data_IF_341772455394
#
_entry.id   IF_341772455394
#
_cell.length_a   1.000
_cell.length_b   1.000
_cell.length_c   1.000
_cell.angle_alpha   90.00
_cell.angle_beta   90.00
_cell.angle_gamma   90.00
#
_symmetry.space_group_name_H-M   'P 1'
#
loop_
_entity.id
_entity.type
_entity.pdbx_description
1 polymer ?
#
# COMPACT_ATOMS: atom_id res chain seq x y z
N UNK A 1 6.00 -4.53 -22.44
CA UNK A 1 5.86 -5.55 -21.92
C UNK A 1 5.67 -5.30 -19.99
N UNK A 2 4.11 -5.28 -20.07
CA UNK A 2 4.06 -5.24 -18.90
C UNK A 2 3.81 -5.98 -17.28
N UNK A 3 4.99 -5.83 -16.23
CA UNK A 3 5.33 -6.79 -15.63
C UNK A 3 3.96 -7.43 -14.80
N UNK A 4 3.21 -8.06 -14.96
CA UNK A 4 2.02 -8.92 -15.01
C UNK A 4 1.71 -8.91 -12.92
N UNK A 5 3.19 -8.11 -12.26
CA UNK A 5 3.07 -8.79 -10.68
C UNK A 5 2.80 -7.13 -9.80
N UNK A 6 2.34 -5.59 -10.69
CA UNK A 6 2.15 -4.64 -9.40
C UNK A 6 0.78 -4.88 -9.26
N UNK A 7 0.21 -4.89 -8.21
CA UNK A 7 -1.14 -4.57 -7.47
C UNK A 7 -1.42 -3.26 -7.09
N UNK A 8 -2.33 -2.86 -7.44
CA UNK A 8 -2.73 -1.61 -6.94
C UNK A 8 -3.73 -2.33 -5.82
N UNK A 9 -3.83 -1.84 -4.30
CA UNK A 9 -4.20 -2.03 -3.27
C UNK A 9 -4.23 -0.62 -2.98
N UNK A 10 -5.53 -0.85 -1.53
CA UNK A 10 -5.51 0.40 -0.75
C UNK A 10 -4.89 -0.34 0.62
N UNK A 11 -4.10 1.03 1.55
CA UNK A 11 -3.95 0.64 2.95
C UNK A 11 -4.83 1.57 3.51
N UNK A 12 -5.47 0.39 4.83
CA UNK A 12 -6.02 1.41 5.52
C UNK A 12 -5.21 1.92 6.50
N UNK A 13 -5.31 3.64 6.82
CA UNK A 13 -4.33 4.39 7.60
C UNK A 13 -5.19 4.80 9.08
N UNK A 14 -6.56 3.94 9.04
CA UNK A 14 -7.10 4.57 10.72
C UNK A 14 -8.42 5.33 9.98
N UNK A 15 -9.37 5.74 10.99
CA UNK A 15 -10.42 6.56 10.85
C UNK A 15 -10.54 7.67 10.03
N UNK A 16 -9.55 8.25 10.99
CA UNK A 16 -8.90 9.95 11.07
C UNK A 16 -8.19 10.32 9.64
N UNK A 17 -7.09 9.26 9.10
CA UNK A 17 -6.61 9.49 8.20
C UNK A 17 -6.89 8.52 6.53
N UNK A 18 -7.82 7.89 6.84
CA UNK A 18 -8.16 7.43 5.46
C UNK A 18 -7.35 6.34 4.23
N UNK A 19 -7.64 6.33 3.26
CA UNK A 19 -6.74 5.22 2.71
C UNK A 19 -5.88 5.46 1.99
N UNK A 20 -4.52 4.89 1.78
CA UNK A 20 -3.59 5.68 0.60
C UNK A 20 -4.10 4.30 -0.45
N UNK A 21 -4.05 4.83 -1.61
CA UNK A 21 -3.62 3.89 -2.52
C UNK A 21 -2.57 3.96 -3.00
N UNK A 22 -1.91 2.46 -3.46
CA UNK A 22 -0.43 1.86 -2.91
C UNK A 22 -0.40 0.95 -4.07
N UNK A 23 0.89 0.92 -4.77
CA UNK A 23 1.30 0.31 -6.02
C UNK A 23 2.01 -0.85 -4.92
N UNK A 24 2.09 -2.27 -4.99
CA UNK A 24 2.34 -2.94 -4.27
C UNK A 24 3.49 -4.24 -5.51
N UNK A 25 4.65 -3.96 -5.35
CA UNK A 25 5.49 -5.06 -6.08
C UNK A 25 5.79 -6.27 -5.51
N UNK A 26 5.10 -7.26 -5.77
CA UNK A 26 5.28 -8.52 -4.92
C UNK A 26 6.71 -9.12 -5.14
N UNK A 27 7.43 -8.99 -6.50
CA UNK A 27 9.10 -9.60 -6.71
C UNK A 27 9.97 -8.59 -5.67
N UNK A 28 9.78 -7.52 -5.26
CA UNK A 28 10.41 -7.41 -3.96
C UNK A 28 10.39 -7.81 -2.46
N UNK A 29 11.64 -8.30 -2.04
CA UNK A 29 11.65 -7.93 -0.60
C UNK A 29 10.28 -7.70 0.27
N UNK A 30 9.61 -8.67 1.17
CA UNK A 30 8.83 -7.38 2.20
C UNK A 30 9.68 -6.20 3.09
N UNK A 31 10.69 -6.67 3.53
CA UNK A 31 11.51 -5.00 3.96
C UNK A 31 12.03 -4.28 3.07
N UNK A 32 11.69 -4.54 1.68
CA UNK A 32 12.52 -3.76 0.90
C UNK A 32 11.19 -2.41 1.04
N UNK A 33 11.56 -1.24 1.56
CA UNK A 33 10.30 0.03 1.73
C UNK A 33 9.88 0.47 -0.14
N UNK A 34 10.76 -0.10 -1.18
CA UNK A 34 10.59 0.26 -2.32
C UNK A 34 8.84 -1.04 -3.22
N UNK A 35 9.23 -1.69 -2.16
CA UNK A 35 7.64 -2.27 -2.33
C UNK A 35 6.40 -2.38 -2.39
N UNK A 36 6.29 -1.02 -1.74
CA UNK A 36 5.15 0.23 -1.60
C UNK A 36 5.65 1.32 -2.79
N UNK A 37 4.95 1.54 -3.46
CA UNK A 37 4.67 2.90 -3.79
C UNK A 37 3.53 3.67 -4.15
N UNK A 38 3.24 4.80 -3.00
CA UNK A 38 2.39 5.51 -2.90
C UNK A 38 1.71 6.21 -3.65
N UNK A 39 0.73 6.08 -4.37
CA UNK A 39 0.09 6.75 -5.71
C UNK A 39 -0.76 7.66 -5.22
N UNK A 40 -1.53 7.83 -3.99
CA UNK A 40 -1.87 8.50 -3.34
C UNK A 40 -3.06 8.79 -2.20
N UNK A 41 -3.75 9.67 -1.91
CA UNK A 41 -4.41 9.61 -0.08
C UNK A 41 -6.20 9.41 -1.26
N UNK A 42 -6.77 8.67 -0.60
CA UNK A 42 -8.49 8.45 -0.66
C UNK A 42 -9.06 8.55 0.27
N UNK A 43 -10.17 9.32 0.50
CA UNK A 43 -11.20 8.90 1.90
C UNK A 43 -11.90 7.36 1.55
N UNK A 44 -12.20 6.81 0.48
CA UNK A 44 -12.48 5.41 0.31
C UNK A 44 -11.92 4.53 -0.40
N UNK A 45 -11.59 3.50 -0.34
CA UNK A 45 -11.08 2.63 -1.38
C UNK A 45 -11.78 2.01 -2.33
N UNK A 46 -11.15 2.00 -3.65
CA UNK A 46 -12.47 1.98 -5.07
C UNK A 46 -13.15 0.45 -4.74
N UNK A 47 -14.33 0.06 -4.96
CA UNK A 47 -14.83 -0.84 -4.84
C UNK A 47 -13.99 -2.42 -5.89
N UNK A 48 -13.92 -3.57 -5.15
CA UNK A 48 -13.30 -4.25 -6.11
C UNK A 48 -11.79 -4.36 -5.70
N UNK A 49 -11.01 -3.31 -5.49
CA UNK A 49 -9.71 -3.63 -4.70
C UNK A 49 -9.97 -4.08 -3.31
N UNK A 50 -8.46 -4.58 -3.44
CA UNK A 50 -7.97 -5.37 -1.66
C UNK A 50 -7.71 -3.92 -0.96
N UNK A 51 -7.70 -4.05 0.35
CA UNK A 51 -8.09 -2.87 1.33
C UNK A 51 -6.44 -4.13 1.75
N UNK A 52 -5.59 -3.48 2.37
CA UNK A 52 -4.51 -4.32 3.34
C UNK A 52 -4.59 -3.38 4.80
N UNK A 53 -4.00 -3.63 5.78
CA UNK A 53 -4.08 -2.86 7.18
C UNK A 53 -2.13 -2.96 7.06
N UNK A 54 -2.08 -1.54 7.61
CA UNK A 54 -0.78 -1.64 7.90
C UNK A 54 -0.13 -2.78 8.40
N UNK A 55 -1.08 -3.14 9.40
CA UNK A 55 -0.05 -4.31 10.15
C UNK A 55 -0.01 -5.68 9.38
N UNK A 56 -0.50 -5.89 8.20
CA UNK A 56 -0.11 -6.62 7.36
C UNK A 56 0.89 -6.12 6.30
N UNK A 57 2.06 -5.08 6.26
CA UNK A 57 3.13 -5.07 5.89
C UNK A 57 5.00 -5.18 7.21
N UNK A 58 5.85 -5.34 6.88
CA UNK A 58 6.75 -4.80 7.50
C UNK A 58 7.10 -3.76 8.35
N UNK A 59 7.92 -3.51 9.15
CA UNK A 59 7.62 -2.41 10.29
C UNK A 59 8.42 -1.46 9.23
N UNK A 60 9.32 -1.40 8.33
CA UNK A 60 9.98 -0.36 7.56
C UNK A 60 8.97 -0.34 6.29
N UNK A 61 8.14 -0.86 6.12
CA UNK A 61 7.11 -0.42 4.80
C UNK A 61 5.96 0.22 5.75
N UNK A 62 5.50 -0.22 6.90
CA UNK A 62 4.42 0.65 7.87
C UNK A 62 5.22 1.67 8.21
N UNK A 63 6.57 2.25 8.68
CA UNK A 63 7.27 3.49 8.51
C UNK A 63 6.93 4.56 7.80
N UNK A 64 7.37 3.74 6.43
CA UNK A 64 7.08 5.02 4.91
C UNK A 64 5.94 4.77 5.22
N UNK A 65 4.71 4.06 5.24
CA UNK A 65 3.38 4.47 5.02
C UNK A 65 2.80 5.58 5.87
N UNK A 66 3.08 5.25 7.21
CA UNK A 66 2.71 6.56 8.23
C UNK A 66 3.19 7.60 8.09
N UNK A 67 4.56 7.87 7.52
CA UNK A 67 4.97 9.09 7.16
C UNK A 67 4.66 9.68 5.87
N UNK A 68 3.85 8.75 5.36
CA UNK A 68 3.30 9.22 3.79
C UNK A 68 1.78 10.21 4.05
#
# INVERSE_FOLDING_TARGET
MGDKRDKVVFVYMGKSKGYLKVRLFKKRKEEDPGRVVILGRVSQPLPGYQVLKLDDFEAVVREKLENA
#
